data_IF_870826090859
#
_entry.id   IF_870826090859
#
_cell.length_a   1.000
_cell.length_b   1.000
_cell.length_c   1.000
_cell.angle_alpha   90.00
_cell.angle_beta   90.00
_cell.angle_gamma   90.00
#
_symmetry.space_group_name_H-M   'P 1'
#
loop_
_entity.id
_entity.type
_entity.pdbx_description
1 polymer ?
#
# COMPACT_ATOMS: atom_id res chain seq x y z
N UNK A 1 21.16 -12.30 -53.38
CA UNK A 1 21.00 -12.71 -52.10
C UNK A 1 20.81 -11.27 -51.22
N UNK A 2 19.59 -11.30 -50.50
CA UNK A 2 19.20 -9.58 -49.66
C UNK A 2 19.56 -9.73 -48.65
N UNK A 3 19.99 -8.76 -47.21
CA UNK A 3 19.39 -8.31 -46.38
C UNK A 3 20.35 -9.06 -45.31
N UNK A 4 21.17 -8.36 -44.07
CA UNK A 4 21.18 -8.46 -43.01
C UNK A 4 20.97 -7.12 -42.81
N UNK A 5 19.50 -6.80 -42.20
CA UNK A 5 19.32 -5.97 -41.22
C UNK A 5 17.99 -6.47 -39.82
N UNK A 6 18.99 -6.43 -38.70
CA UNK A 6 18.47 -6.75 -37.88
C UNK A 6 18.85 -5.92 -36.68
N UNK A 7 19.21 -4.70 -36.45
CA UNK A 7 19.07 -3.73 -35.21
C UNK A 7 18.58 -4.58 -34.15
N UNK A 8 19.20 -5.88 -33.34
CA UNK A 8 17.80 -6.37 -32.37
C UNK A 8 18.17 -5.02 -31.26
N UNK A 9 16.99 -4.39 -31.09
CA UNK A 9 17.16 -3.43 -29.74
C UNK A 9 15.89 -4.10 -28.73
N UNK A 10 17.19 -4.39 -27.88
CA UNK A 10 17.00 -5.14 -26.61
C UNK A 10 16.86 -4.25 -25.23
N UNK A 11 16.31 -3.41 -25.56
CA UNK A 11 16.15 -1.91 -24.32
C UNK A 11 14.51 -2.09 -24.04
N UNK A 12 14.32 -3.51 -23.61
CA UNK A 12 13.09 -3.64 -23.11
C UNK A 12 12.36 -2.64 -21.76
N UNK A 13 11.23 -2.28 -21.98
CA UNK A 13 10.57 -0.73 -21.30
C UNK A 13 10.72 -1.27 -19.36
N UNK A 14 11.95 -0.93 -19.12
CA UNK A 14 12.08 -0.84 -17.46
C UNK A 14 11.30 0.23 -17.47
N UNK A 15 10.24 0.27 -16.95
CA UNK A 15 9.04 0.79 -16.11
C UNK A 15 9.04 0.66 -14.72
N UNK A 16 10.21 0.69 -14.44
CA UNK A 16 10.05 0.77 -12.73
C UNK A 16 9.63 2.28 -11.96
N UNK A 17 8.57 2.22 -11.96
CA UNK A 17 7.64 3.32 -11.44
C UNK A 17 8.46 3.34 -10.07
N UNK A 18 9.47 3.33 -9.80
CA UNK A 18 9.89 3.37 -8.36
C UNK A 18 9.45 4.86 -8.05
N UNK A 19 8.17 4.31 -7.64
CA UNK A 19 8.33 5.62 -6.43
C UNK A 19 9.28 5.86 -5.53
N UNK A 20 9.83 6.72 -5.74
CA UNK A 20 11.15 7.18 -4.18
C UNK A 20 10.45 7.10 -3.16
N UNK A 21 9.70 6.62 -2.41
CA UNK A 21 9.20 6.09 -1.11
C UNK A 21 10.15 7.46 -0.23
N UNK A 22 10.08 8.17 0.25
CA UNK A 22 10.18 8.83 1.30
C UNK A 22 10.75 8.00 2.18
N UNK A 23 12.21 8.40 3.09
CA UNK A 23 12.19 7.35 4.36
C UNK A 23 11.56 8.23 5.38
N UNK A 24 10.91 8.79 5.35
CA UNK A 24 9.88 9.49 5.82
C UNK A 24 8.51 8.91 6.26
N UNK A 25 8.11 8.12 5.07
CA UNK A 25 7.01 7.44 5.02
C UNK A 25 7.63 6.07 5.03
N UNK A 26 5.96 5.18 4.96
CA UNK A 26 5.36 4.28 4.84
C UNK A 26 4.33 3.51 4.64
N UNK A 27 4.50 3.03 3.60
CA UNK A 27 3.21 2.09 2.84
C UNK A 27 2.36 1.63 3.55
N UNK A 28 1.73 1.30 4.09
CA UNK A 28 0.37 0.80 4.64
C UNK A 28 -0.87 0.16 3.35
N UNK A 29 -1.17 -1.31 3.55
CA UNK A 29 -2.09 -1.79 2.95
C UNK A 29 -2.84 -3.02 3.80
N UNK A 30 -4.25 -2.10 3.88
CA UNK A 30 -5.34 -2.52 4.87
C UNK A 30 -6.40 -3.22 4.34
N UNK A 31 -6.59 -4.68 4.39
CA UNK A 31 -7.65 -5.28 3.95
C UNK A 31 -8.91 -4.91 4.74
N UNK A 32 -10.04 -5.09 4.40
CA UNK A 32 -11.70 -5.05 5.33
C UNK A 32 -11.88 -5.67 4.95
N UNK A 33 -13.00 -6.64 5.67
CA UNK A 33 -13.92 -7.43 6.12
C UNK A 33 -14.72 -7.87 4.99
N UNK A 34 -15.13 -7.11 4.41
CA UNK A 34 -16.31 -7.22 3.16
C UNK A 34 -15.62 -7.38 1.87
N UNK A 35 -15.59 -8.67 1.12
CA UNK A 35 -15.32 -8.39 0.14
C UNK A 35 -13.70 -8.34 -0.44
N UNK A 36 -12.83 -8.66 0.71
CA UNK A 36 -11.58 -8.43 0.32
C UNK A 36 -11.20 -6.99 -0.22
N UNK A 37 -12.01 -6.60 0.05
CA UNK A 37 -11.13 -4.80 -0.29
C UNK A 37 -9.71 -4.49 0.04
N UNK A 38 -8.85 -4.39 -0.49
CA UNK A 38 -7.92 -3.55 0.04
C UNK A 38 -7.62 -2.29 -0.63
N UNK A 39 -7.27 -1.45 0.85
CA UNK A 39 -6.96 -0.09 0.56
C UNK A 39 -5.16 -0.11 0.82
N UNK A 40 -4.99 0.53 -0.08
CA UNK A 40 -2.90 1.12 -0.06
C UNK A 40 -2.68 2.36 -0.24
N UNK A 41 -2.04 2.77 0.65
CA UNK A 41 -1.38 4.23 0.74
C UNK A 41 -0.40 4.66 1.39
N UNK A 42 0.44 5.91 1.57
CA UNK A 42 1.38 6.21 2.23
C UNK A 42 1.47 7.03 3.18
N UNK A 43 1.78 6.60 4.62
CA UNK A 43 1.84 7.31 5.94
C UNK A 43 2.85 7.98 6.28
N UNK A 44 2.81 8.62 6.81
CA UNK A 44 4.14 9.27 7.67
C UNK A 44 4.54 8.45 8.70
N UNK A 45 5.73 8.27 9.04
CA UNK A 45 6.47 7.04 10.25
C UNK A 45 5.83 7.56 11.02
N UNK A 46 5.34 9.04 11.84
CA UNK A 46 5.52 9.96 12.76
C UNK A 46 3.79 9.56 13.06
N UNK A 47 2.56 9.24 12.34
CA UNK A 47 1.66 9.49 12.13
C UNK A 47 1.18 8.08 13.31
N UNK A 48 -0.34 8.28 13.94
CA UNK A 48 -0.45 7.88 14.63
C UNK A 48 -1.15 6.91 14.13
N UNK A 49 -2.00 5.37 14.39
CA UNK A 49 -2.70 4.45 13.45
C UNK A 49 -4.08 4.83 13.51
N UNK A 50 -4.87 5.63 14.18
CA UNK A 50 -5.79 6.32 14.15
C UNK A 50 -5.98 7.60 12.99
N UNK A 51 -5.00 8.04 11.94
CA UNK A 51 -4.91 8.61 10.99
C UNK A 51 -5.44 7.69 9.67
N UNK A 52 -4.86 6.40 10.17
CA UNK A 52 -5.18 4.90 8.49
C UNK A 52 -6.44 4.77 9.11
N UNK A 53 -6.75 4.97 10.22
CA UNK A 53 -8.20 4.66 10.09
C UNK A 53 -9.56 5.39 10.07
N UNK A 54 -9.33 6.30 10.50
CA UNK A 54 -9.65 7.80 10.12
C UNK A 54 -10.08 8.32 8.65
N UNK A 55 -8.45 7.72 7.64
CA UNK A 55 -8.93 8.09 5.84
C UNK A 55 -9.37 6.74 5.72
N UNK A 56 -9.65 5.48 6.44
CA UNK A 56 -10.14 4.45 5.68
C UNK A 56 -12.12 4.74 5.65
N UNK A 57 -12.27 5.00 6.94
CA UNK A 57 -13.29 5.08 7.24
C UNK A 57 -14.24 6.82 6.46
N UNK A 58 -13.59 7.66 6.35
CA UNK A 58 -13.44 8.81 5.18
C UNK A 58 -13.56 7.97 3.49
N UNK A 59 -12.71 7.30 3.04
CA UNK A 59 -12.77 6.89 1.55
C UNK A 59 -13.97 5.82 1.62
N UNK A 60 -14.39 5.40 3.07
CA UNK A 60 -15.12 4.40 2.83
C UNK A 60 -16.81 4.85 3.23
N UNK A 61 -16.68 5.99 3.37
CA UNK A 61 -17.98 6.54 4.04
C UNK A 61 -18.87 5.65 5.53
N UNK A 62 -18.03 5.40 5.67
CA UNK A 62 -18.43 4.94 7.50
C UNK A 62 -18.09 5.53 8.53
N UNK A 63 -19.45 5.95 9.00
CA UNK A 63 -19.92 6.85 9.84
C UNK A 63 -19.67 6.40 11.43
N UNK A 64 -19.64 5.08 11.42
CA UNK A 64 -19.71 4.68 13.13
C UNK A 64 -18.00 4.32 13.49
N UNK A 65 -17.30 4.57 13.29
CA UNK A 65 -15.81 4.92 13.47
C UNK A 65 -15.34 4.61 14.87
N UNK A 66 -16.27 4.67 15.77
CA UNK A 66 -16.00 3.86 17.16
C UNK A 66 -15.92 2.77 17.05
N UNK A 67 -16.75 1.55 16.41
CA UNK A 67 -16.99 0.31 16.27
C UNK A 67 -15.79 -0.57 15.59
N UNK A 68 -15.03 0.15 15.06
CA UNK A 68 -13.75 -0.36 14.32
C UNK A 68 -11.97 -0.32 15.05
N UNK A 69 -11.87 -0.65 14.80
CA UNK A 69 -10.29 -1.10 14.95
C UNK A 69 -9.34 -2.05 13.87
N UNK A 70 -8.38 -1.61 14.02
CA UNK A 70 -7.10 -1.91 13.37
C UNK A 70 -6.64 -3.13 13.43
N UNK A 71 -6.39 -4.08 13.02
CA UNK A 71 -5.48 -5.54 13.41
C UNK A 71 -4.49 -5.39 12.88
N UNK A 72 -3.04 -5.74 13.24
CA UNK A 72 -1.83 -5.72 13.55
C UNK A 72 -1.17 -6.99 13.75
N UNK A 73 -0.46 -7.94 12.94
CA UNK A 73 0.25 -9.28 13.38
C UNK A 73 1.33 -8.75 12.74
N UNK A 74 2.91 -8.39 14.20
CA UNK A 74 3.65 -8.44 13.49
C UNK A 74 4.50 -9.94 13.76
N UNK A 75 5.79 -10.18 12.85
CA UNK A 75 5.97 -11.45 12.48
C UNK A 75 6.33 -12.62 13.95
N UNK A 76 6.36 -11.97 14.98
CA UNK A 76 6.72 -12.32 16.43
C UNK A 76 5.45 -13.19 16.76
N UNK A 77 4.18 -13.14 15.97
CA UNK A 77 2.53 -13.33 16.40
C UNK A 77 2.03 -13.07 17.73
N UNK A 78 2.82 -11.66 18.51
CA UNK A 78 2.38 -10.87 19.23
C UNK A 78 1.15 -9.91 18.51
N UNK A 79 -0.57 -10.65 18.91
CA UNK A 79 -1.09 -9.30 18.66
C UNK A 79 -1.05 -8.31 19.12
N UNK A 80 -0.87 -7.00 19.08
CA UNK A 80 -0.76 -5.92 19.89
C UNK A 80 -2.04 -5.68 19.70
N UNK A 81 -3.11 -5.61 20.87
CA UNK A 81 -4.19 -5.02 20.98
C UNK A 81 -4.02 -3.74 21.35
N UNK A 82 -4.52 -2.55 20.56
CA UNK A 82 -4.30 -1.02 20.90
C UNK A 82 -6.07 -0.81 20.98
#
# INVERSE_FOLDING_TARGET
>A
MPTLNSSSSFLGRLSARSSFISPKEVKVTVQLLNDADTVTNEFKRSQPAQAILDYICELKNIREKDYLGLRYQDHNKHRVRT
#
